data_IF_420764860651
#
_entry.id   IF_420764860651
#
_cell.length_a   1.000
_cell.length_b   1.000
_cell.length_c   1.000
_cell.angle_alpha   90.00
_cell.angle_beta   90.00
_cell.angle_gamma   90.00
#
_symmetry.space_group_name_H-M   'P 1'
#
loop_
_entity.id
_entity.type
_entity.pdbx_description
1 polymer ?
#
# COMPACT_ATOMS: atom_id res chain seq x y z
N UNK A 1 2.42 -9.56 -5.18
CA UNK A 1 2.06 -10.17 -4.22
C UNK A 1 3.25 -11.59 -3.93
N UNK A 2 3.74 -11.93 -2.95
CA UNK A 2 5.29 -12.22 -2.44
C UNK A 2 4.78 -13.92 -3.12
N UNK A 3 4.42 -14.77 -2.50
CA UNK A 3 4.04 -15.79 -2.91
C UNK A 3 3.61 -16.49 -4.36
N UNK A 4 2.83 -15.69 -5.17
CA UNK A 4 2.50 -15.71 -6.35
C UNK A 4 3.06 -14.94 -7.81
N UNK A 5 3.21 -13.73 -6.93
CA UNK A 5 4.18 -13.04 -8.13
C UNK A 5 3.33 -11.82 -8.70
N UNK A 6 1.92 -12.21 -8.40
CA UNK A 6 0.88 -11.34 -8.58
C UNK A 6 0.89 -9.76 -8.42
N UNK A 7 0.72 -9.20 -9.38
CA UNK A 7 0.70 -7.31 -9.19
C UNK A 7 -0.88 -7.00 -8.84
N UNK A 8 -0.94 -6.10 -7.70
CA UNK A 8 -2.35 -5.80 -7.31
C UNK A 8 -2.20 -4.28 -7.70
N UNK A 9 -3.51 -3.99 -8.05
CA UNK A 9 -4.21 -2.44 -8.29
C UNK A 9 -3.90 -1.67 -7.11
N UNK A 10 -3.34 -0.38 -7.07
CA UNK A 10 -3.44 0.73 -5.79
C UNK A 10 -3.57 1.53 -6.71
N UNK A 11 -3.68 2.64 -5.60
CA UNK A 11 -3.96 4.28 -6.24
C UNK A 11 -3.28 5.10 -4.43
N UNK A 12 -3.14 6.12 -4.94
CA UNK A 12 -3.11 7.26 -3.78
C UNK A 12 -3.91 7.87 -3.45
N UNK A 13 -4.88 7.65 -2.42
CA UNK A 13 -5.61 8.87 -2.35
C UNK A 13 -5.93 9.93 -1.52
N UNK A 14 -6.10 11.54 -1.57
CA UNK A 14 -5.88 12.60 -0.71
C UNK A 14 -4.52 13.07 -1.27
N UNK A 15 -4.06 13.73 0.62
CA UNK A 15 -2.91 14.46 0.25
C UNK A 15 -2.84 15.84 0.14
N UNK A 16 -2.83 17.00 0.80
CA UNK A 16 -2.63 18.31 1.04
C UNK A 16 -1.68 18.99 1.66
N UNK A 17 -1.21 19.74 0.36
CA UNK A 17 0.79 20.50 0.94
C UNK A 17 1.41 19.33 1.17
N UNK A 18 2.08 19.47 2.35
CA UNK A 18 3.11 18.64 3.20
C UNK A 18 2.77 17.24 3.72
N UNK A 19 1.29 17.48 3.89
CA UNK A 19 0.35 15.81 4.24
C UNK A 19 0.41 14.66 3.52
N UNK A 20 1.05 13.62 3.47
CA UNK A 20 0.84 12.62 2.64
C UNK A 20 -0.19 11.84 2.80
N UNK A 21 -1.14 11.64 1.20
CA UNK A 21 -1.82 10.61 0.86
C UNK A 21 -1.67 9.56 1.11
N UNK A 22 -2.58 8.69 1.29
CA UNK A 22 -2.98 7.13 1.83
C UNK A 22 -3.11 6.73 0.40
N UNK A 23 -1.93 5.72 0.65
CA UNK A 23 -1.74 4.51 -0.58
C UNK A 23 -2.91 3.51 -0.20
N UNK A 24 -3.84 3.26 -1.44
CA UNK A 24 -4.95 2.26 -1.36
C UNK A 24 -4.13 0.87 -2.12
N UNK A 25 -4.66 -0.31 -1.61
CA UNK A 25 -4.40 -1.24 -2.36
C UNK A 25 -5.71 -2.48 -2.58
N UNK A 26 -5.96 -2.49 -3.70
CA UNK A 26 -6.90 -3.60 -4.22
C UNK A 26 -6.60 -4.66 -3.24
N UNK A 27 -7.80 -5.12 -2.49
CA UNK A 27 -7.43 -6.75 -1.93
C UNK A 27 -6.97 -7.81 -3.25
N UNK A 28 -6.36 -8.49 -2.86
CA UNK A 28 -6.42 -9.68 -3.91
C UNK A 28 -7.84 -10.67 -3.77
N UNK A 29 -7.80 -11.39 -5.16
CA UNK A 29 -9.19 -12.41 -5.05
C UNK A 29 -8.67 -13.41 -4.11
N UNK A 30 -10.08 -14.16 -3.38
CA UNK A 30 -9.93 -15.34 -3.07
C UNK A 30 -8.85 -16.38 -3.36
N UNK A 31 -8.76 -16.83 -4.99
CA UNK A 31 -7.78 -17.91 -4.78
C UNK A 31 -6.28 -17.41 -5.22
N UNK A 32 -6.20 -15.96 -4.57
CA UNK A 32 -4.67 -15.75 -3.99
C UNK A 32 -4.36 -15.53 -2.70
N UNK A 33 -5.17 -15.88 -2.01
CA UNK A 33 -5.38 -15.71 -0.27
C UNK A 33 -4.58 -17.32 0.20
N UNK A 34 -3.23 -16.79 1.11
CA UNK A 34 -3.19 -17.79 1.42
C UNK A 34 -3.86 -18.02 2.87
N UNK A 35 -3.75 -19.29 3.45
CA UNK A 35 -5.05 -19.74 4.06
C UNK A 35 -4.53 -19.45 5.58
N UNK A 36 -3.18 -19.18 5.67
CA UNK A 36 -2.64 -18.87 6.85
C UNK A 36 -2.29 -16.78 6.66
N UNK A 37 -1.49 -16.83 6.14
CA UNK A 37 -1.31 -15.69 6.01
C UNK A 37 -0.82 -14.92 4.55
N UNK A 38 -0.71 -14.07 3.68
CA UNK A 38 -1.20 -13.48 2.47
C UNK A 38 -0.01 -11.94 2.88
N UNK A 39 1.25 -11.97 2.20
CA UNK A 39 1.94 -11.50 2.09
C UNK A 39 2.41 -10.48 1.13
N UNK A 40 2.67 -9.13 1.18
CA UNK A 40 2.91 -8.06 -0.05
C UNK A 40 4.24 -7.72 -0.09
N UNK A 41 4.73 -8.11 -0.83
CA UNK A 41 5.66 -7.02 -1.41
C UNK A 41 5.42 -5.34 -1.93
N UNK A 42 6.50 -4.42 -1.05
CA UNK A 42 5.86 -3.11 -1.45
C UNK A 42 7.06 -2.03 -2.36
N UNK A 43 7.22 -1.81 -3.65
CA UNK A 43 8.33 -0.99 -3.87
C UNK A 43 8.43 0.35 -3.55
N UNK A 44 9.00 0.66 -3.21
CA UNK A 44 8.95 2.70 -2.78
C UNK A 44 9.67 3.49 -3.93
N UNK A 45 9.00 4.38 -4.60
CA UNK A 45 9.65 5.32 -5.05
C UNK A 45 10.73 6.14 -4.22
N UNK A 46 11.83 5.36 -3.95
CA UNK A 46 13.08 6.32 -2.74
C UNK A 46 12.73 5.79 -1.25
N UNK A 47 13.31 6.53 -0.51
CA UNK A 47 13.55 6.25 0.72
C UNK A 47 12.05 6.51 1.59
N UNK A 48 11.83 5.76 2.54
CA UNK A 48 10.49 5.95 3.32
C UNK A 48 10.75 6.98 4.30
N UNK A 49 9.91 7.79 4.25
CA UNK A 49 9.84 8.65 5.09
C UNK A 49 8.83 9.13 6.17
N UNK A 50 9.08 9.32 7.37
CA UNK A 50 8.53 9.51 8.55
C UNK A 50 7.35 11.06 8.39
N UNK A 51 6.14 11.01 8.12
CA UNK A 51 5.29 12.39 8.41
C UNK A 51 5.06 12.36 10.20
N UNK A 52 5.52 13.30 10.54
CA UNK A 52 5.54 13.98 11.69
C UNK A 52 4.42 15.24 11.96
N UNK A 53 4.01 15.68 10.95
CA UNK A 53 2.86 16.22 11.14
C UNK A 53 1.15 15.96 11.80
N UNK A 54 0.64 16.79 12.44
CA UNK A 54 -0.69 16.57 13.30
C UNK A 54 -1.49 15.77 12.02
N UNK A 55 -0.99 15.58 10.64
CA UNK A 55 -3.03 15.22 9.89
C UNK A 55 -3.81 16.09 10.04
N UNK A 56 -4.22 16.11 8.92
CA UNK A 56 -5.56 17.11 8.65
C UNK A 56 -6.24 16.09 7.67
N UNK A 57 -7.85 16.11 8.32
CA UNK A 57 -8.45 15.04 7.73
C UNK A 57 -9.75 15.80 7.53
#
# INVERSE_FOLDING_TARGET
MLGSGRELAHRVTGGLHETPGVLWIEPPGEADLDPHATVLAVELEGELRLYRGSGRC
#
